data_IF_822682781680
#
_entry.id   IF_822682781680
#
_cell.length_a   1.000
_cell.length_b   1.000
_cell.length_c   1.000
_cell.angle_alpha   90.00
_cell.angle_beta   90.00
_cell.angle_gamma   90.00
#
_symmetry.space_group_name_H-M   'P 1'
#
loop_
_entity.id
_entity.type
_entity.pdbx_description
1 polymer ?
#
# COMPACT_ATOMS: atom_id res chain seq x y z
N UNK A 1 4.37 11.28 -53.78
CA UNK A 1 5.58 11.28 -52.81
C UNK A 1 5.30 10.77 -51.71
N UNK A 2 5.94 9.46 -51.48
CA UNK A 2 5.71 9.02 -50.33
C UNK A 2 6.83 9.63 -49.37
N UNK A 3 6.56 10.43 -48.38
CA UNK A 3 7.79 11.17 -47.55
C UNK A 3 7.97 9.60 -46.40
N UNK A 4 9.25 9.27 -46.52
CA UNK A 4 9.84 8.45 -45.24
C UNK A 4 10.28 8.98 -44.66
N UNK A 5 9.41 8.64 -42.86
CA UNK A 5 9.52 9.44 -41.51
C UNK A 5 10.17 8.20 -40.71
N UNK A 6 11.72 8.73 -40.59
CA UNK A 6 12.52 8.61 -40.06
C UNK A 6 12.04 8.17 -38.59
N UNK A 7 11.86 6.58 -37.98
CA UNK A 7 12.05 6.66 -36.38
C UNK A 7 12.89 6.18 -35.71
N UNK A 8 13.50 7.17 -35.17
CA UNK A 8 14.74 6.85 -34.45
C UNK A 8 14.21 6.06 -32.89
N UNK A 9 14.76 4.52 -32.83
CA UNK A 9 14.61 4.06 -31.52
C UNK A 9 15.85 3.48 -30.85
N UNK A 10 15.71 3.46 -29.51
CA UNK A 10 16.63 2.91 -28.71
C UNK A 10 16.13 1.38 -27.70
N UNK A 11 16.79 0.70 -27.65
CA UNK A 11 17.05 -0.43 -27.11
C UNK A 11 18.08 -0.90 -25.91
N UNK A 12 17.23 -1.25 -24.72
CA UNK A 12 18.07 -1.93 -23.48
C UNK A 12 18.09 -3.09 -23.85
N UNK A 13 19.37 -3.57 -23.53
CA UNK A 13 20.10 -5.03 -23.37
C UNK A 13 20.96 -5.18 -22.43
N UNK A 14 20.44 -6.58 -21.49
CA UNK A 14 21.18 -6.97 -20.12
C UNK A 14 21.69 -7.79 -20.64
N UNK A 15 23.18 -8.75 -20.70
CA UNK A 15 23.83 -8.95 -21.28
C UNK A 15 23.22 -9.38 -23.21
N UNK A 16 22.49 -10.41 -23.61
CA UNK A 16 22.22 -10.62 -24.61
C UNK A 16 20.50 -10.53 -24.90
N UNK A 17 20.02 -10.10 -23.53
CA UNK A 17 18.86 -10.59 -23.82
C UNK A 17 18.10 -8.80 -23.75
N UNK A 18 17.07 -8.52 -24.42
CA UNK A 18 16.21 -7.44 -25.34
C UNK A 18 15.50 -7.12 -23.81
N UNK A 19 15.83 -6.42 -22.39
CA UNK A 19 14.39 -6.46 -22.19
C UNK A 19 13.40 -4.77 -22.22
N UNK A 20 13.74 -3.67 -22.75
CA UNK A 20 13.29 -2.78 -23.61
C UNK A 20 13.42 -2.25 -24.80
N UNK A 21 12.17 -1.42 -25.32
CA UNK A 21 12.18 -0.90 -26.73
C UNK A 21 11.63 0.08 -26.52
N UNK A 22 12.05 1.29 -26.79
CA UNK A 22 10.85 2.25 -27.27
C UNK A 22 11.76 3.20 -27.52
N UNK A 23 10.28 4.15 -28.82
CA UNK A 23 11.37 5.46 -29.71
C UNK A 23 10.91 7.01 -29.07
N UNK A 24 10.50 6.57 -27.74
CA UNK A 24 10.16 8.04 -27.14
C UNK A 24 11.56 8.44 -26.17
N UNK A 25 12.36 9.58 -26.92
CA UNK A 25 13.89 10.07 -26.67
C UNK A 25 13.79 10.98 -25.66
N UNK A 26 12.64 11.26 -25.05
CA UNK A 26 12.77 12.03 -23.59
C UNK A 26 12.33 10.73 -22.48
N UNK A 27 12.01 9.56 -23.07
CA UNK A 27 12.15 8.87 -21.91
C UNK A 27 13.47 8.24 -21.81
N UNK A 28 14.13 8.10 -22.70
CA UNK A 28 15.64 7.71 -22.48
C UNK A 28 16.33 8.43 -21.85
N UNK A 29 16.37 10.12 -22.49
CA UNK A 29 16.89 11.35 -21.54
C UNK A 29 17.18 11.14 -20.01
N UNK A 30 15.55 11.15 -19.48
CA UNK A 30 15.32 10.65 -17.95
C UNK A 30 16.02 9.73 -17.44
N UNK A 31 15.78 8.24 -18.07
CA UNK A 31 16.35 7.23 -17.47
C UNK A 31 18.16 7.22 -17.52
N UNK A 32 18.92 7.31 -18.27
CA UNK A 32 20.36 8.18 -18.23
C UNK A 32 20.48 8.74 -17.47
N UNK A 33 19.66 9.96 -17.29
CA UNK A 33 19.80 11.06 -16.43
C UNK A 33 19.51 10.37 -14.88
N UNK A 34 18.80 9.48 -14.73
CA UNK A 34 18.81 8.88 -13.42
C UNK A 34 20.21 7.95 -13.06
N UNK A 35 20.16 7.10 -14.27
CA UNK A 35 21.41 6.08 -13.44
C UNK A 35 22.78 7.24 -13.47
N UNK A 36 23.05 8.16 -14.10
CA UNK A 36 24.04 9.01 -13.71
C UNK A 36 24.11 9.88 -12.46
N UNK A 37 23.23 9.59 -11.83
CA UNK A 37 22.57 10.51 -10.65
C UNK A 37 23.08 9.64 -8.86
N UNK A 38 23.24 8.44 -9.85
CA UNK A 38 23.28 7.81 -8.45
C UNK A 38 25.07 7.15 -8.30
N UNK A 39 25.90 7.73 -9.10
CA UNK A 39 27.37 7.75 -8.67
C UNK A 39 28.23 8.51 -7.75
N UNK A 40 27.55 9.58 -7.80
CA UNK A 40 28.07 10.47 -6.72
C UNK A 40 27.56 10.88 -5.55
N UNK A 41 28.11 10.98 -4.16
CA UNK A 41 28.19 10.91 -3.04
C UNK A 41 27.22 12.38 -2.55
N UNK A 42 26.79 12.86 -1.86
CA UNK A 42 27.16 14.24 -1.10
C UNK A 42 26.56 15.15 -0.97
N UNK A 43 25.78 15.57 0.06
CA UNK A 43 25.43 17.15 0.42
C UNK A 43 26.17 18.29 -0.84
N UNK A 44 24.95 19.03 -1.40
CA UNK A 44 24.47 20.59 -1.19
C UNK A 44 23.25 21.18 -1.95
N UNK A 45 22.97 22.20 -1.21
CA UNK A 45 21.60 22.46 -2.13
C UNK A 45 21.55 23.54 -3.01
N UNK A 46 20.50 23.82 -3.98
CA UNK A 46 19.98 24.88 -4.44
C UNK A 46 20.45 24.86 -6.05
N UNK A 47 18.92 24.64 -6.38
CA UNK A 47 18.19 25.81 -7.65
C UNK A 47 18.51 24.51 -9.27
N UNK A 48 17.55 24.29 -10.40
CA UNK A 48 17.46 24.73 -11.45
C UNK A 48 15.72 24.03 -11.60
N UNK A 49 14.69 24.87 -11.92
CA UNK A 49 13.51 24.25 -12.15
C UNK A 49 13.56 24.29 -13.51
N UNK A 50 13.09 22.64 -14.26
CA UNK A 50 12.73 22.91 -15.45
C UNK A 50 11.55 21.37 -15.45
N UNK A 51 10.74 21.64 -15.32
CA UNK A 51 9.13 20.95 -15.87
C UNK A 51 9.03 19.57 -14.81
N UNK A 52 7.84 20.37 -13.61
CA UNK A 52 7.20 19.64 -13.19
C UNK A 52 5.59 19.25 -13.51
N UNK A 53 5.54 18.34 -14.53
CA UNK A 53 4.05 18.39 -15.19
C UNK A 53 4.76 16.73 -16.03
N UNK A 54 5.49 16.03 -16.01
CA UNK A 54 5.18 14.68 -16.09
C UNK A 54 5.49 13.66 -15.08
N UNK A 55 5.32 13.93 -13.66
CA UNK A 55 5.83 13.43 -12.50
C UNK A 55 3.99 13.38 -11.12
N UNK A 56 3.35 14.61 -11.91
CA UNK A 56 2.43 14.44 -11.15
C UNK A 56 1.42 13.10 -11.00
N UNK A 57 1.62 11.96 -11.99
CA UNK A 57 0.95 10.72 -11.55
C UNK A 57 1.41 9.97 -10.47
N UNK A 58 2.08 9.88 -10.06
CA UNK A 58 2.92 9.15 -8.93
C UNK A 58 2.91 9.74 -7.95
N UNK A 59 3.64 11.36 -7.54
CA UNK A 59 3.58 11.71 -6.62
C UNK A 59 1.89 11.98 -5.68
N UNK A 60 1.12 12.35 -6.21
CA UNK A 60 -0.06 12.14 -5.38
C UNK A 60 -0.70 10.31 -5.10
N UNK A 61 -0.07 9.47 -5.50
CA UNK A 61 -0.65 8.25 -4.70
C UNK A 61 0.26 8.09 -3.49
N UNK A 62 1.38 8.43 -3.95
CA UNK A 62 2.57 8.27 -2.53
C UNK A 62 2.40 8.64 -1.36
N UNK A 63 1.32 10.45 -1.23
CA UNK A 63 1.59 11.04 -0.47
C UNK A 63 0.67 9.96 0.66
N UNK A 64 -0.71 10.23 0.49
CA UNK A 64 -1.90 9.19 1.44
C UNK A 64 -0.64 7.70 1.49
N UNK A 65 0.18 7.04 1.02
CA UNK A 65 0.64 5.95 1.42
C UNK A 65 1.83 6.27 2.53
N UNK A 66 2.54 7.35 2.20
CA UNK A 66 3.33 8.26 3.41
C UNK A 66 2.69 8.66 4.69
N UNK A 67 1.49 9.44 4.43
CA UNK A 67 0.43 9.43 5.78
C UNK A 67 0.24 8.00 6.64
N UNK A 68 -0.07 7.42 5.32
CA UNK A 68 -0.41 5.55 6.50
C UNK A 68 0.25 5.15 7.05
N UNK A 69 2.02 5.52 6.49
CA UNK A 69 3.07 4.52 7.04
C UNK A 69 3.37 5.40 8.13
N UNK A 70 3.73 6.52 8.34
CA UNK A 70 3.70 7.72 9.13
C UNK A 70 2.45 7.29 10.55
N UNK A 71 1.50 7.28 10.22
CA UNK A 71 0.43 7.08 11.46
C UNK A 71 0.40 5.72 12.06
N UNK A 72 1.14 4.23 11.14
CA UNK A 72 1.17 3.12 11.73
C UNK A 72 2.56 3.37 12.52
N UNK A 73 3.02 4.17 12.13
CA UNK A 73 5.05 3.67 12.65
C UNK A 73 5.40 3.27 12.44
N UNK A 74 5.68 3.30 10.75
CA UNK A 74 6.58 2.18 10.07
C UNK A 74 7.31 2.58 9.04
N UNK A 75 7.84 1.91 8.19
CA UNK A 75 8.52 2.55 7.31
C UNK A 75 7.98 2.13 6.11
N UNK A 76 7.54 3.14 4.97
CA UNK A 76 6.76 2.98 3.75
C UNK A 76 7.15 1.92 2.50
N UNK A 77 8.45 1.45 3.13
CA UNK A 77 8.92 -0.18 2.20
C UNK A 77 8.14 -1.26 2.37
N UNK A 78 7.90 -1.13 4.40
CA UNK A 78 7.80 -2.10 4.31
C UNK A 78 5.88 -2.25 4.68
N UNK A 79 5.30 -0.89 4.72
CA UNK A 79 4.03 -0.81 4.54
C UNK A 79 3.73 -1.18 3.19
N UNK A 80 4.12 -1.15 2.01
CA UNK A 80 3.98 -1.38 0.47
C UNK A 80 4.17 -2.88 0.37
N UNK A 81 5.41 -3.69 1.13
CA UNK A 81 5.53 -4.87 0.98
C UNK A 81 4.43 -6.13 1.65
N UNK A 82 3.57 -4.97 2.84
CA UNK A 82 2.49 -5.73 3.59
C UNK A 82 1.31 -5.48 2.79
N UNK A 83 0.85 -4.44 2.43
CA UNK A 83 -0.17 -4.43 2.29
C UNK A 83 -0.35 -3.44 0.59
N UNK A 84 0.59 -3.38 0.13
CA UNK A 84 0.26 -2.40 -0.93
C UNK A 84 -0.77 -1.68 -1.53
N UNK A 85 -1.17 -0.26 -0.52
CA UNK A 85 -2.53 0.33 -0.75
C UNK A 85 -2.68 1.30 -1.98
N UNK A 86 -4.10 1.00 -2.73
CA UNK A 86 -4.53 1.95 -3.52
C UNK A 86 -5.48 2.84 -3.37
N UNK A 87 -5.74 3.63 -4.23
CA UNK A 87 -6.77 4.39 -4.18
C UNK A 87 -8.55 3.94 -4.99
N UNK A 88 -7.95 2.55 -5.69
CA UNK A 88 -9.16 2.21 -6.55
C UNK A 88 -9.12 0.78 -6.05
N UNK A 89 -10.15 0.11 -6.22
CA UNK A 89 -10.77 -1.14 -5.55
C UNK A 89 -9.79 -1.82 -6.18
N UNK A 90 -8.99 -3.02 -5.15
CA UNK A 90 -9.65 -3.47 -4.11
C UNK A 90 -9.25 -2.74 -2.99
N UNK A 91 -8.47 -1.08 -2.90
CA UNK A 91 -7.80 -0.64 -2.48
C UNK A 91 -6.31 -0.97 -1.64
N UNK A 92 -6.56 -1.97 -1.38
CA UNK A 92 -5.02 -2.55 -0.95
C UNK A 92 -4.98 -4.41 -0.99
N UNK A 93 -3.88 -4.68 -1.35
CA UNK A 93 -3.40 -6.25 -1.61
C UNK A 93 -2.69 -6.70 -0.51
N UNK A 94 -3.38 -7.38 0.58
CA UNK A 94 -2.37 -7.75 1.67
C UNK A 94 -1.38 -9.00 0.85
N UNK A 95 -0.01 -8.87 1.49
CA UNK A 95 0.70 -10.37 1.14
C UNK A 95 0.46 -11.74 2.09
N UNK A 96 0.50 -12.92 1.51
CA UNK A 96 0.06 -13.61 1.70
C UNK A 96 1.15 -14.37 2.87
N UNK A 97 2.32 -13.88 2.63
CA UNK A 97 3.70 -14.11 3.19
C UNK A 97 3.60 -13.80 4.78
N UNK A 98 3.40 -12.43 4.82
CA UNK A 98 3.19 -11.28 5.32
C UNK A 98 2.25 -12.32 6.59
N UNK A 99 1.02 -12.21 6.03
CA UNK A 99 -0.27 -12.79 6.88
C UNK A 99 0.23 -14.16 7.15
N UNK A 100 0.73 -15.21 6.80
CA UNK A 100 1.36 -16.62 7.15
C UNK A 100 2.17 -16.78 8.50
N UNK A 101 3.13 -15.22 8.21
CA UNK A 101 4.12 -14.99 9.44
C UNK A 101 3.34 -14.80 10.90
N UNK A 102 2.58 -13.46 10.52
CA UNK A 102 1.87 -13.11 11.45
C UNK A 102 0.63 -13.68 12.40
N UNK A 103 0.07 -14.62 11.41
CA UNK A 103 -1.04 -15.85 11.85
C UNK A 103 -0.45 -16.67 12.54
N UNK A 104 1.16 -17.14 12.82
CA UNK A 104 2.24 -17.62 13.51
C UNK A 104 2.06 -17.04 14.92
N UNK A 105 2.13 -15.59 15.19
CA UNK A 105 2.35 -15.08 15.79
C UNK A 105 1.13 -14.34 16.80
N UNK A 106 -0.30 -14.26 16.34
CA UNK A 106 -1.29 -14.30 16.73
C UNK A 106 -2.05 -15.68 17.86
N UNK A 107 -2.58 -15.90 18.97
CA UNK A 107 -3.22 -16.34 19.44
C UNK A 107 -4.57 -16.71 18.60
N UNK A 108 -4.70 -18.37 18.56
CA UNK A 108 -5.83 -18.39 17.28
C UNK A 108 -7.21 -18.45 18.25
N UNK A 109 -7.51 -18.37 19.75
CA UNK A 109 -8.47 -18.24 20.70
C UNK A 109 -7.98 -17.15 21.67
N UNK A 110 -8.81 -16.74 22.06
CA UNK A 110 -9.10 -15.35 23.27
C UNK A 110 -9.11 -14.53 23.32
N UNK A 111 -8.76 -13.13 24.11
CA UNK A 111 -8.78 -11.77 24.75
C UNK A 111 -7.76 -10.86 23.25
N UNK A 112 -7.17 -11.82 23.32
CA UNK A 112 -6.23 -11.17 21.83
C UNK A 112 -6.18 -11.90 20.75
N UNK A 113 -7.02 -12.54 20.16
CA UNK A 113 -7.13 -13.40 19.15
C UNK A 113 -8.09 -12.09 18.20
N UNK A 114 -7.25 -11.81 16.66
CA UNK A 114 -7.55 -10.83 15.94
C UNK A 114 -7.96 -11.67 14.88
N UNK A 115 -9.39 -11.98 14.52
CA UNK A 115 -9.75 -12.48 13.28
C UNK A 115 -9.20 -12.08 11.79
N UNK A 116 -9.09 -12.85 10.51
CA UNK A 116 -9.12 -12.00 9.47
C UNK A 116 -10.15 -10.80 8.50
N UNK A 117 -10.89 -10.97 9.20
CA UNK A 117 -12.17 -9.99 8.87
C UNK A 117 -11.48 -8.84 9.62
N UNK A 118 -11.14 -8.99 11.03
CA UNK A 118 -11.18 -7.96 11.84
C UNK A 118 -9.79 -6.83 11.38
N UNK A 119 -8.64 -7.91 11.09
CA UNK A 119 -7.71 -7.27 10.65
C UNK A 119 -7.28 -6.32 9.27
N UNK A 120 -8.30 -7.33 7.95
CA UNK A 120 -8.62 -6.44 7.44
C UNK A 120 -9.76 -5.32 7.20
N UNK A 121 -10.62 -5.24 7.68
CA UNK A 121 -11.01 -3.76 8.29
C UNK A 121 -10.39 -2.96 9.58
N UNK A 122 -9.44 -3.41 9.99
CA UNK A 122 -8.37 -2.39 10.88
C UNK A 122 -7.59 -1.55 9.72
N UNK A 123 -6.83 -2.37 8.53
CA UNK A 123 -5.97 -1.92 7.77
C UNK A 123 -7.01 -1.12 6.70
N UNK A 124 -8.18 -1.52 6.30
CA UNK A 124 -8.90 -0.32 5.44
C UNK A 124 -9.29 0.58 6.41
N UNK A 125 -9.88 0.70 7.37
CA UNK A 125 -10.64 1.68 7.76
C UNK A 125 -8.89 2.91 8.21
N UNK A 126 -7.78 2.79 8.69
CA UNK A 126 -6.64 3.32 8.51
C UNK A 126 -6.22 3.68 7.28
N UNK A 127 -6.61 2.82 5.91
CA UNK A 127 -5.87 3.21 4.72
C UNK A 127 -6.80 4.90 4.87
N UNK A 128 -8.59 4.64 4.36
CA UNK A 128 -9.08 5.26 4.07
C UNK A 128 -9.10 6.86 4.94
N UNK A 129 -8.86 6.73 6.40
CA UNK A 129 -8.32 8.02 6.72
C UNK A 129 -6.93 8.69 5.85
N UNK A 130 -6.57 8.39 6.36
CA UNK A 130 -5.08 8.65 5.87
C UNK A 130 -5.31 9.39 4.21
N UNK A 131 -6.25 8.39 3.55
CA UNK A 131 -6.26 8.74 2.08
C UNK A 131 -7.58 9.59 1.59
N UNK A 132 -8.04 9.94 2.93
CA UNK A 132 -9.35 10.97 3.20
C UNK A 132 -10.54 10.32 2.41
N UNK A 133 -10.81 8.82 2.49
CA UNK A 133 -12.13 8.51 1.52
C UNK A 133 -12.81 8.23 2.37
N UNK A 134 -14.04 7.86 1.77
CA UNK A 134 -15.15 7.67 2.83
C UNK A 134 -15.27 6.30 3.64
N UNK A 135 -15.65 6.03 4.90
CA UNK A 135 -15.48 4.94 5.54
C UNK A 135 -15.77 3.32 4.64
N UNK A 136 -14.77 2.39 5.02
CA UNK A 136 -14.99 1.35 4.66
C UNK A 136 -15.92 0.46 4.41
N UNK A 137 -17.02 -0.76 3.94
CA UNK A 137 -17.82 -1.51 3.96
C UNK A 137 -17.19 -2.62 4.06
N UNK A 138 -17.83 -3.82 4.40
CA UNK A 138 -17.85 -4.97 4.33
C UNK A 138 -17.52 -6.28 3.67
N UNK A 139 -18.09 -5.26 2.07
CA UNK A 139 -18.30 -5.91 1.44
C UNK A 139 -16.19 -5.83 0.39
N UNK A 140 -16.10 -4.48 1.15
CA UNK A 140 -14.38 -3.94 0.13
C UNK A 140 -13.26 -4.89 1.36
N UNK A 141 -13.83 -5.10 2.48
CA UNK A 141 -13.37 -6.13 3.32
C UNK A 141 -12.97 -7.75 3.08
N UNK A 142 -14.02 -7.91 2.51
CA UNK A 142 -14.31 -9.20 1.98
C UNK A 142 -13.33 -9.98 0.66
N UNK A 143 -14.06 -8.34 0.07
CA UNK A 143 -12.99 -8.42 -1.36
C UNK A 143 -10.97 -8.68 -1.29
N UNK A 144 -10.56 -7.88 -0.25
CA UNK A 144 -9.13 -8.36 -0.19
C UNK A 144 -9.02 -9.49 0.57
N UNK A 145 -9.93 -9.74 1.74
CA UNK A 145 -9.13 -10.85 1.85
C UNK A 145 -9.83 -12.24 1.01
N UNK A 146 -10.85 -12.27 -0.14
CA UNK A 146 -10.84 -13.40 -1.57
C UNK A 146 -9.63 -12.91 -1.82
N UNK A 147 -9.08 -11.99 -2.51
CA UNK A 147 -7.83 -11.61 -3.06
C UNK A 147 -6.64 -12.56 -2.57
N UNK A 148 -6.60 -12.97 -1.07
CA UNK A 148 -5.50 -13.38 -0.67
C UNK A 148 -6.25 -14.78 -0.35
N UNK A 149 -7.21 -15.64 -0.92
CA UNK A 149 -7.89 -16.79 -0.67
C UNK A 149 -8.21 -17.07 0.79
N UNK A 150 -8.82 -16.24 1.45
CA UNK A 150 -9.35 -16.38 2.41
C UNK A 150 -10.80 -15.68 2.70
N UNK A 151 -11.45 -16.37 3.53
CA UNK A 151 -13.13 -15.94 3.79
C UNK A 151 -13.44 -15.36 5.09
N UNK A 152 -13.74 -14.34 5.18
CA UNK A 152 -14.25 -13.75 6.50
C UNK A 152 -15.09 -14.37 7.24
N UNK A 153 -14.97 -16.06 7.92
CA UNK A 153 -15.30 -16.75 8.74
C UNK A 153 -16.32 -14.86 10.11
N UNK A 154 -17.84 -15.18 9.54
CA UNK A 154 -18.81 -14.32 10.83
C UNK A 154 -18.65 -12.75 11.06
N UNK A 155 -18.31 -12.43 9.76
CA UNK A 155 -18.09 -11.14 9.90
C UNK A 155 -18.31 -10.34 10.88
N UNK A 156 -19.69 -10.27 10.79
CA UNK A 156 -20.53 -9.08 11.76
C UNK A 156 -19.99 -9.36 13.66
N UNK A 157 -19.71 -11.06 13.56
CA UNK A 157 -19.20 -11.46 14.99
C UNK A 157 -18.06 -10.91 15.07
N UNK A 158 -16.70 -10.65 14.44
CA UNK A 158 -15.80 -10.52 14.08
C UNK A 158 -15.49 -8.79 14.34
N UNK A 159 -16.48 -8.20 13.91
CA UNK A 159 -16.32 -6.65 14.20
C UNK A 159 -16.91 -6.53 15.70
N UNK A 160 -17.70 -7.32 15.94
CA UNK A 160 -18.78 -6.94 17.54
C UNK A 160 -17.19 -7.26 18.61
N UNK A 161 -16.57 -8.57 18.18
CA UNK A 161 -15.71 -8.54 19.04
C UNK A 161 -14.39 -8.00 19.39
N UNK A 162 -14.33 -7.32 18.40
CA UNK A 162 -13.19 -6.12 18.03
C UNK A 162 -13.30 -5.04 18.94
N UNK A 163 -12.51 -4.52 20.04
CA UNK A 163 -13.05 -3.35 20.84
C UNK A 163 -12.52 -1.71 19.79
N UNK A 164 -11.78 -2.44 18.86
CA UNK A 164 -11.63 -0.98 18.45
C UNK A 164 -12.43 -0.22 16.77
N UNK A 165 -12.82 -1.49 16.41
CA UNK A 165 -14.32 -1.91 15.22
C UNK A 165 -15.63 -1.47 16.02
N UNK A 166 -16.32 -0.76 15.14
CA UNK A 166 -17.49 -0.85 14.71
C UNK A 166 -18.12 -0.44 13.60
N UNK A 167 -19.36 -1.07 13.46
CA UNK A 167 -20.50 -1.67 12.64
C UNK A 167 -21.71 -0.24 12.77
N UNK A 168 -21.53 0.89 11.55
CA UNK A 168 -22.81 1.76 11.67
C UNK A 168 -24.14 0.72 10.92
N UNK A 169 -24.90 1.74 10.05
CA UNK A 169 -25.92 1.53 9.73
C UNK A 169 -25.43 1.18 8.12
N UNK A 170 -25.83 0.06 6.78
CA UNK A 170 -25.40 0.34 5.40
C UNK A 170 -24.33 -0.77 5.86
N UNK A 171 -23.76 -1.83 7.36
CA UNK A 171 -22.48 -2.23 6.58
C UNK A 171 -21.29 -1.29 6.74
N UNK A 172 -20.86 -0.28 7.11
CA UNK A 172 -20.07 0.75 7.41
C UNK A 172 -19.21 0.52 8.45
N UNK A 173 -18.01 0.26 8.21
CA UNK A 173 -16.78 0.51 9.32
C UNK A 173 -16.63 1.48 9.89
N UNK A 174 -16.35 1.88 11.15
CA UNK A 174 -15.24 3.21 11.89
C UNK A 174 -14.67 2.39 12.45
N UNK A 175 -13.93 3.15 12.64
CA UNK A 175 -12.83 2.65 14.08
C UNK A 175 -13.36 3.82 15.11
N UNK A 176 -13.22 3.48 16.50
CA UNK A 176 -13.72 4.20 17.74
C UNK A 176 -12.27 4.96 17.89
N UNK A 177 -12.79 5.95 18.26
CA UNK A 177 -11.88 7.27 18.28
C UNK A 177 -11.39 7.10 19.88
N UNK A 178 -11.55 6.56 21.03
CA UNK A 178 -11.03 5.70 21.90
C UNK A 178 -9.94 4.75 21.90
N UNK A 179 -10.15 4.09 21.08
CA UNK A 179 -9.24 2.69 21.01
C UNK A 179 -8.45 2.37 19.34
N UNK A 180 -8.12 3.84 19.14
CA UNK A 180 -7.25 3.96 17.83
C UNK A 180 -6.29 3.32 17.96
N UNK A 181 -5.32 3.55 18.88
CA UNK A 181 -4.28 3.08 19.18
C UNK A 181 -4.02 1.83 19.26
N UNK A 182 -5.07 1.10 19.79
CA UNK A 182 -4.77 -0.33 19.17
C UNK A 182 -4.83 -0.95 17.62
N UNK A 183 -5.81 -0.08 17.26
CA UNK A 183 -5.89 -0.27 15.67
C UNK A 183 -4.63 -0.19 15.18
N UNK A 184 -3.92 0.94 15.34
CA UNK A 184 -2.12 0.93 15.26
C UNK A 184 -1.93 0.34 14.98
N UNK A 185 -1.59 -0.35 16.62
CA UNK A 185 -0.79 -1.39 17.31
C UNK A 185 -0.83 -2.59 16.27
N UNK A 186 -1.84 -3.26 15.98
CA UNK A 186 -2.49 -4.24 15.21
C UNK A 186 -1.73 -3.93 14.03
N UNK A 187 -2.31 -3.34 13.21
CA UNK A 187 -1.83 -2.62 11.89
C UNK A 187 -0.07 -2.64 11.44
N UNK A 188 0.34 -1.98 12.90
CA UNK A 188 2.19 -2.24 12.99
C UNK A 188 2.26 -3.77 13.14
N UNK A 189 2.08 -4.60 13.62
CA UNK A 189 2.53 -5.95 13.93
C UNK A 189 1.78 -6.39 13.06
N UNK A 190 0.83 -6.55 12.37
CA UNK A 190 0.92 -7.32 10.75
C UNK A 190 2.03 -6.91 9.98
N UNK A 191 2.18 -5.03 9.82
CA UNK A 191 3.39 -5.34 8.88
C UNK A 191 4.66 -5.86 8.83
N UNK A 192 5.17 -5.35 10.49
CA UNK A 192 6.55 -6.11 10.99
C UNK A 192 6.51 -7.65 11.08
N UNK A 193 5.24 -8.38 10.90
CA UNK A 193 4.79 -9.86 10.97
C UNK A 193 5.20 -10.06 12.69
N UNK A 194 4.92 -8.87 13.67
CA UNK A 194 5.36 -9.15 14.63
C UNK A 194 3.88 -9.79 16.19
N UNK A 195 3.75 -10.41 16.98
CA UNK A 195 2.84 -10.09 17.79
C UNK A 195 2.34 -9.02 18.13
N UNK A 196 1.21 -8.51 18.06
CA UNK A 196 0.33 -7.04 18.93
C UNK A 196 -0.04 -7.32 20.17
N UNK A 197 0.68 -5.97 20.67
CA UNK A 197 0.15 -6.43 22.64
C UNK A 197 -0.81 -5.59 22.72
N UNK A 198 -1.95 -6.38 23.00
CA UNK A 198 -3.52 -6.12 22.81
C UNK A 198 -3.87 -5.96 24.30
#
# INVERSE_FOLDING_TARGET
MAVAKDVFKVRLFVGDNQVAESDDVKLWQSVFAAINRNEDSGTTSDSLRLNDNILSGTSQIQEPVIKFAKEIGIDVSMLQIACDPILKEPFMHLDMRCWAEWVKNVPTRGPTAVSAFALSATLLCLWFRSAGLENPTMQQCQTILSAIGLEGKNPTRSIKNCPWLQSRRGQILQLKPAEIDKAVEVAKAFCEKNSPNL
#
